data_IF_305772832777
#
_entry.id   IF_305772832777
#
_cell.length_a   1.000
_cell.length_b   1.000
_cell.length_c   1.000
_cell.angle_alpha   90.00
_cell.angle_beta   90.00
_cell.angle_gamma   90.00
#
_symmetry.space_group_name_H-M   'P 1'
#
loop_
_entity.id
_entity.type
_entity.pdbx_description
1 polymer ?
#
# COMPACT_ATOMS: atom_id res chain seq x y z
N UNK A 1 43.86 -31.83 -43.52
CA UNK A 1 44.12 -32.94 -43.99
C UNK A 1 44.35 -33.94 -42.68
N UNK A 2 43.61 -35.54 -41.82
CA UNK A 2 43.82 -35.54 -40.90
C UNK A 2 42.96 -34.87 -39.66
N UNK A 3 41.61 -35.11 -39.61
CA UNK A 3 40.86 -36.15 -39.26
C UNK A 3 41.20 -37.06 -37.99
N UNK A 4 40.97 -37.22 -36.70
CA UNK A 4 41.03 -38.24 -35.94
C UNK A 4 39.74 -38.15 -35.08
N UNK A 5 38.41 -39.08 -35.25
CA UNK A 5 37.17 -39.23 -34.09
C UNK A 5 37.86 -39.96 -32.82
N UNK A 6 37.33 -39.59 -31.19
CA UNK A 6 37.50 -40.94 -30.98
C UNK A 6 35.84 -40.50 -30.11
N UNK A 7 35.15 -41.74 -30.29
CA UNK A 7 33.71 -42.03 -29.85
C UNK A 7 34.09 -42.64 -28.34
N UNK A 8 32.60 -42.81 -27.23
CA UNK A 8 32.03 -43.47 -26.95
C UNK A 8 32.63 -43.26 -24.73
N UNK A 9 31.64 -42.45 -24.13
CA UNK A 9 31.36 -44.04 -23.37
C UNK A 9 29.86 -43.40 -22.80
N UNK A 10 28.89 -43.64 -23.24
CA UNK A 10 27.38 -43.20 -22.31
C UNK A 10 27.19 -44.25 -21.54
N UNK A 11 27.70 -44.10 -19.98
CA UNK A 11 27.29 -45.03 -18.68
C UNK A 11 25.53 -44.03 -18.47
N UNK A 12 24.63 -45.35 -19.04
CA UNK A 12 23.62 -45.85 -18.00
C UNK A 12 23.54 -45.76 -16.63
N UNK A 13 23.27 -44.90 -16.07
CA UNK A 13 23.27 -45.10 -14.56
C UNK A 13 21.54 -44.60 -14.37
N UNK A 14 20.68 -45.43 -14.41
CA UNK A 14 19.34 -45.97 -13.69
C UNK A 14 19.50 -45.52 -12.60
N UNK A 15 19.18 -44.39 -11.59
CA UNK A 15 18.97 -43.65 -10.76
C UNK A 15 17.48 -44.29 -10.61
N UNK A 16 17.30 -45.42 -9.76
CA UNK A 16 15.79 -45.30 -9.15
C UNK A 16 15.73 -44.34 -8.02
N UNK A 17 15.02 -43.64 -8.15
CA UNK A 17 14.85 -42.52 -7.26
C UNK A 17 13.29 -42.79 -6.58
N UNK A 18 13.01 -43.31 -5.71
CA UNK A 18 12.19 -43.89 -4.68
C UNK A 18 11.37 -42.04 -4.46
N UNK A 19 10.08 -42.46 -5.19
CA UNK A 19 8.72 -41.74 -4.56
C UNK A 19 9.15 -40.89 -2.77
N UNK A 20 9.73 -40.08 -2.71
CA UNK A 20 9.55 -39.36 -1.09
C UNK A 20 7.99 -39.13 -1.08
N UNK A 21 7.07 -39.42 -0.50
CA UNK A 21 6.00 -39.11 -0.33
C UNK A 21 5.36 -37.91 -0.81
N UNK A 22 4.04 -37.18 -1.33
CA UNK A 22 3.48 -36.36 -0.99
C UNK A 22 2.91 -36.48 0.25
N UNK A 23 3.46 -35.04 0.90
CA UNK A 23 2.70 -34.37 1.90
C UNK A 23 2.91 -32.93 1.22
N UNK A 24 1.78 -32.95 0.04
CA UNK A 24 1.05 -31.68 -0.37
C UNK A 24 0.71 -31.16 0.63
N UNK A 25 1.05 -30.27 1.69
CA UNK A 25 0.06 -29.78 2.57
C UNK A 25 -0.46 -28.83 1.51
N UNK A 26 -2.36 -28.75 1.57
CA UNK A 26 -3.06 -27.87 1.09
C UNK A 26 -2.94 -26.15 1.47
N UNK A 27 -2.29 -26.09 1.02
CA UNK A 27 -2.50 -24.53 1.10
C UNK A 27 -3.60 -24.08 0.10
N UNK A 28 -4.81 -23.98 0.62
CA UNK A 28 -6.05 -23.58 -0.08
C UNK A 28 -5.58 -21.48 0.39
N UNK A 29 -5.54 -21.21 -1.46
CA UNK A 29 -5.93 -20.02 -1.09
C UNK A 29 -6.78 -19.51 -0.20
N UNK A 30 -6.31 -18.64 0.76
CA UNK A 30 -7.15 -17.76 1.41
C UNK A 30 -7.95 -16.91 0.78
N UNK A 31 -8.86 -17.09 0.47
CA UNK A 31 -10.28 -16.77 -0.50
C UNK A 31 -10.79 -15.64 0.52
N UNK A 32 -10.60 -14.42 0.67
CA UNK A 32 -11.71 -13.59 1.38
C UNK A 32 -12.96 -12.75 0.41
N UNK A 33 -14.10 -13.49 0.79
CA UNK A 33 -14.78 -12.67 0.36
C UNK A 33 -15.00 -11.42 -0.43
N UNK A 34 -15.63 -10.56 -1.12
CA UNK A 34 -15.91 -9.36 -1.35
C UNK A 34 -17.03 -8.66 -0.89
N UNK A 35 -18.00 -9.29 -0.40
CA UNK A 35 -18.83 -8.48 0.52
C UNK A 35 -18.87 -8.01 1.69
N UNK A 36 -17.81 -7.89 2.37
CA UNK A 36 -17.35 -7.60 3.61
C UNK A 36 -16.18 -6.81 4.50
N UNK A 37 -17.22 -5.43 3.95
CA UNK A 37 -16.65 -4.75 4.96
C UNK A 37 -17.03 -4.91 6.63
N UNK A 38 -15.99 -5.89 6.60
CA UNK A 38 -15.66 -6.55 7.93
C UNK A 38 -15.21 -5.71 9.05
N UNK A 39 -15.79 -4.72 9.87
CA UNK A 39 -14.51 -4.55 10.87
C UNK A 39 -14.09 -5.75 11.18
N UNK A 40 -12.77 -5.35 11.91
CA UNK A 40 -11.86 -6.79 12.51
C UNK A 40 -12.79 -7.98 12.28
N UNK A 41 -12.52 -8.78 11.84
CA UNK A 41 -13.38 -10.19 11.39
C UNK A 41 -13.04 -10.49 13.29
N UNK A 42 -14.21 -10.97 14.16
CA UNK A 42 -14.19 -11.44 15.30
C UNK A 42 -13.30 -12.26 16.09
N UNK A 43 -13.01 -12.99 15.66
CA UNK A 43 -11.63 -13.94 15.91
C UNK A 43 -10.62 -13.17 15.86
N UNK A 44 -10.18 -11.83 15.74
CA UNK A 44 -9.57 -11.11 16.06
C UNK A 44 -9.75 -10.13 17.22
N UNK A 45 -10.71 -10.01 17.34
CA UNK A 45 -10.72 -9.70 19.11
C UNK A 45 -10.92 -10.49 20.45
N UNK A 46 -11.87 -11.74 19.86
CA UNK A 46 -12.19 -12.55 20.88
C UNK A 46 -11.57 -14.04 20.68
N UNK A 47 -10.44 -14.30 20.33
CA UNK A 47 -9.40 -15.36 19.73
C UNK A 47 -10.37 -16.83 19.87
N UNK A 48 -11.67 -16.27 18.84
CA UNK A 48 -12.17 -17.91 18.18
C UNK A 48 -13.20 -17.55 16.83
N UNK A 49 -13.55 -18.62 16.32
CA UNK A 49 -12.27 -19.52 15.36
C UNK A 49 -11.08 -18.94 14.87
N UNK A 50 -10.22 -19.40 14.91
CA UNK A 50 -8.94 -18.71 14.06
C UNK A 50 -9.29 -19.32 12.65
N UNK A 51 -8.87 -18.15 11.82
CA UNK A 51 -9.09 -18.38 10.50
C UNK A 51 -8.12 -19.39 9.88
N UNK A 52 -8.58 -20.26 9.41
CA UNK A 52 -7.94 -21.50 8.31
C UNK A 52 -6.51 -20.99 8.05
N UNK A 53 -5.45 -21.38 8.02
CA UNK A 53 -4.06 -20.68 8.18
C UNK A 53 -2.95 -21.40 8.83
N UNK A 54 -1.84 -20.96 8.36
CA UNK A 54 -0.57 -21.47 9.25
C UNK A 54 -0.87 -20.62 10.86
N UNK A 55 -0.64 -21.39 11.70
CA UNK A 55 -1.17 -20.85 13.03
C UNK A 55 0.26 -19.39 13.48
N UNK A 56 1.34 -19.59 13.12
CA UNK A 56 1.92 -18.46 13.01
C UNK A 56 1.58 -17.13 12.42
N UNK A 57 1.46 -17.23 10.95
CA UNK A 57 0.56 -16.34 10.11
C UNK A 57 -0.35 -15.82 11.02
N UNK A 58 -1.63 -16.15 11.50
CA UNK A 58 -2.61 -15.88 12.11
C UNK A 58 -1.98 -15.07 13.36
N UNK A 59 -0.85 -15.40 14.59
CA UNK A 59 -0.44 -14.61 15.68
C UNK A 59 0.41 -13.19 15.25
N UNK A 60 0.80 -13.47 13.76
CA UNK A 60 1.44 -12.21 13.37
C UNK A 60 0.45 -11.26 13.00
N UNK A 61 -0.73 -11.59 11.94
CA UNK A 61 -1.92 -10.85 11.72
C UNK A 61 -2.53 -10.51 13.18
N UNK A 62 -2.84 -10.57 14.06
CA UNK A 62 -2.93 -10.63 15.26
C UNK A 62 -2.39 -9.14 15.88
N UNK A 63 -1.08 -9.74 16.54
CA UNK A 63 -0.51 -8.81 16.45
C UNK A 63 0.07 -7.03 15.47
N UNK A 64 0.20 -7.52 14.22
CA UNK A 64 0.36 -6.52 13.67
C UNK A 64 -0.94 -5.72 13.86
N UNK A 65 -2.32 -6.22 14.04
CA UNK A 65 -3.72 -4.95 14.34
C UNK A 65 -3.41 -4.64 15.48
N UNK A 66 -3.04 -5.36 16.68
CA UNK A 66 -2.47 -4.67 18.27
C UNK A 66 -1.84 -3.82 17.72
N UNK A 67 -0.53 -3.36 17.02
CA UNK A 67 0.63 -2.65 16.79
C UNK A 67 0.12 -1.01 15.90
N UNK A 68 -1.16 -1.55 15.20
CA UNK A 68 -1.55 -0.87 14.39
C UNK A 68 -2.19 0.78 15.04
N UNK A 69 -2.76 -0.07 15.77
CA UNK A 69 -3.85 0.37 17.16
C UNK A 69 -3.06 0.61 18.35
N UNK A 70 -2.23 0.41 18.91
CA UNK A 70 -1.45 1.15 19.84
C UNK A 70 0.00 2.43 18.98
N UNK A 71 -0.69 2.08 17.72
CA UNK A 71 0.67 3.65 17.58
C UNK A 71 1.92 2.80 17.16
N UNK A 72 2.35 1.98 17.53
CA UNK A 72 3.39 1.09 17.59
C UNK A 72 4.10 1.22 15.62
N UNK A 73 4.42 1.95 14.93
CA UNK A 73 4.65 2.01 13.40
C UNK A 73 6.06 1.21 13.64
N UNK A 74 6.63 1.47 14.13
CA UNK A 74 7.81 0.29 13.63
C UNK A 74 7.85 -0.83 13.80
N UNK A 75 7.25 -1.09 14.69
CA UNK A 75 7.04 -2.81 15.23
C UNK A 75 5.93 -2.87 13.86
N UNK A 76 5.08 -2.37 13.47
CA UNK A 76 3.71 -2.54 12.87
C UNK A 76 4.71 -3.07 11.08
N UNK A 77 5.47 -2.17 11.00
CA UNK A 77 6.18 -1.99 9.83
C UNK A 77 7.08 -3.62 9.85
N UNK A 78 7.60 -3.93 10.59
CA UNK A 78 8.54 -4.95 11.10
C UNK A 78 7.38 -6.30 10.98
N UNK A 79 6.31 -6.34 11.48
CA UNK A 79 5.59 -7.86 11.17
C UNK A 79 4.95 -7.72 10.46
N UNK A 80 4.28 -6.54 9.15
CA UNK A 80 4.24 -6.50 8.04
C UNK A 80 4.55 -7.36 6.98
N UNK A 81 5.95 -7.06 6.75
CA UNK A 81 7.14 -7.51 6.02
C UNK A 81 6.89 -8.81 6.55
N UNK A 82 7.01 -9.51 7.91
CA UNK A 82 7.05 -11.03 7.69
C UNK A 82 6.12 -11.54 7.54
N UNK A 83 4.64 -10.98 7.84
CA UNK A 83 3.67 -11.29 7.41
C UNK A 83 3.21 -11.74 5.66
N UNK A 84 3.86 -10.69 4.96
CA UNK A 84 4.12 -10.73 3.61
C UNK A 84 4.98 -11.57 2.94
N UNK A 85 6.27 -12.05 3.77
CA UNK A 85 7.13 -13.40 3.35
C UNK A 85 6.31 -14.49 3.46
N UNK A 86 5.54 -14.60 4.39
CA UNK A 86 5.04 -15.92 4.86
C UNK A 86 3.92 -16.01 4.42
N UNK A 87 3.05 -15.36 4.11
CA UNK A 87 1.78 -15.35 2.80
C UNK A 87 1.35 -14.37 1.70
N UNK A 88 2.31 -14.71 0.49
CA UNK A 88 2.04 -13.74 -0.11
C UNK A 88 0.81 -12.86 -0.63
N UNK A 89 -0.22 -13.93 -0.94
CA UNK A 89 -1.97 -13.26 -1.20
C UNK A 89 -2.18 -12.40 -0.45
N UNK A 90 -1.89 -12.02 0.58
CA UNK A 90 -2.35 -11.13 1.47
C UNK A 90 -1.83 -9.87 1.34
N UNK A 91 -1.00 -9.21 0.06
CA UNK A 91 -0.03 -8.37 -0.32
C UNK A 91 -0.99 -7.58 -0.24
N UNK A 92 -2.26 -7.60 -0.98
CA UNK A 92 -2.69 -5.88 -0.83
C UNK A 92 -3.67 -5.72 0.65
N UNK A 93 -3.63 -6.23 1.42
CA UNK A 93 -4.54 -6.00 2.67
C UNK A 93 -3.07 -5.28 3.92
N UNK A 94 -1.92 -6.04 3.59
CA UNK A 94 -0.62 -5.56 4.13
C UNK A 94 -0.39 -4.49 4.07
N UNK A 95 -0.21 -4.05 2.47
CA UNK A 95 0.31 -2.94 1.97
C UNK A 95 -1.28 -1.58 2.76
N UNK A 96 -1.97 -2.34 2.98
CA UNK A 96 -3.02 -0.98 3.07
C UNK A 96 -2.60 -0.35 4.90
N UNK A 97 -2.50 -1.90 6.01
CA UNK A 97 -1.99 -2.05 6.81
C UNK A 97 -0.83 -1.20 7.10
N UNK A 98 0.37 -1.73 6.17
CA UNK A 98 2.08 -0.92 6.07
C UNK A 98 1.29 1.12 5.56
N UNK A 99 0.35 1.24 5.03
CA UNK A 99 0.01 2.98 4.98
C UNK A 99 -0.61 3.52 6.33
N UNK A 100 -1.69 2.69 6.77
CA UNK A 100 -2.43 3.50 8.14
C UNK A 100 -1.03 3.40 9.35
N UNK A 101 0.10 2.34 9.36
CA UNK A 101 1.02 2.25 10.82
C UNK A 101 1.57 3.41 10.01
N UNK A 102 2.36 3.64 9.31
CA UNK A 102 2.42 5.20 8.56
C UNK A 102 1.97 6.30 8.93
N UNK A 103 0.31 6.65 8.47
CA UNK A 103 -0.02 7.66 9.16
C UNK A 103 -0.07 8.20 10.02
N UNK A 104 -0.70 7.20 10.71
CA UNK A 104 -0.75 7.44 12.10
C UNK A 104 0.98 7.75 13.13
N UNK A 105 1.51 7.42 12.48
CA UNK A 105 3.18 8.23 13.13
C UNK A 105 3.32 9.31 13.40
N UNK A 106 3.11 9.57 14.08
CA UNK A 106 2.80 11.37 14.67
C UNK A 106 4.29 12.42 14.51
N UNK A 107 5.17 11.28 14.43
CA UNK A 107 6.33 12.42 14.07
C UNK A 107 7.03 12.05 12.41
N UNK A 108 6.38 13.19 11.61
CA UNK A 108 6.85 13.12 10.61
C UNK A 108 8.90 13.00 10.23
N UNK A 109 9.19 11.34 10.32
CA UNK A 109 11.03 11.43 9.95
C UNK A 109 11.10 11.09 8.73
N UNK A 110 12.37 11.41 8.47
CA UNK A 110 13.19 10.99 7.03
C UNK A 110 12.89 9.55 6.54
N UNK A 111 12.94 8.50 7.75
CA UNK A 111 12.47 7.55 7.46
C UNK A 111 11.18 6.81 7.20
N UNK A 112 10.33 7.71 7.83
CA UNK A 112 9.04 7.87 7.40
C UNK A 112 8.99 8.21 5.90
N UNK A 113 9.22 9.33 5.27
CA UNK A 113 8.77 9.81 4.16
C UNK A 113 9.07 8.54 2.81
N UNK A 114 10.62 7.92 3.16
CA UNK A 114 11.12 6.74 2.54
C UNK A 114 10.39 6.17 2.69
N UNK A 115 9.84 5.51 3.51
CA UNK A 115 9.18 4.33 3.76
C UNK A 115 7.79 4.80 3.01
N UNK A 116 7.03 5.56 3.16
CA UNK A 116 5.80 5.72 2.32
C UNK A 116 5.70 6.09 0.94
N UNK A 117 7.42 6.81 0.32
CA UNK A 117 7.57 6.21 -0.91
C UNK A 117 7.69 5.33 -1.83
N UNK A 118 7.92 4.41 -0.47
CA UNK A 118 8.43 2.87 -1.40
C UNK A 118 7.15 1.72 -1.37
N UNK A 119 6.01 2.12 -0.35
CA UNK A 119 4.63 1.47 0.07
C UNK A 119 3.96 2.34 -0.80
N UNK A 120 3.68 3.10 -1.32
CA UNK A 120 3.16 4.06 -2.79
C UNK A 120 3.34 3.20 -3.84
N UNK A 121 4.87 3.27 -4.66
CA UNK A 121 5.17 2.81 -5.58
C UNK A 121 5.42 1.31 -5.59
N UNK A 122 4.98 0.39 -4.53
CA UNK A 122 4.73 -0.38 -4.72
C UNK A 122 3.29 -0.73 -4.75
N UNK A 123 2.14 0.20 -4.55
CA UNK A 123 0.92 0.16 -4.98
C UNK A 123 0.50 0.25 -6.20
N UNK A 124 1.40 1.49 -6.83
CA UNK A 124 1.82 1.59 -8.29
C UNK A 124 1.81 1.24 -8.95
N UNK A 125 2.91 0.21 -8.62
CA UNK A 125 3.67 -1.61 -9.29
C UNK A 125 2.06 -2.06 -9.76
N UNK A 126 1.19 -2.49 -8.35
CA UNK A 126 0.42 -3.41 -8.52
C UNK A 126 -1.10 -2.52 -8.52
N UNK A 127 -1.10 -1.80 -9.61
CA UNK A 127 -2.48 -0.87 -9.76
C UNK A 127 -3.56 -1.70 -9.45
N UNK A 128 -3.55 -3.05 -10.04
CA UNK A 128 -4.75 -3.90 -9.82
C UNK A 128 -5.50 -4.07 -8.46
N UNK A 129 -4.78 -4.11 -7.31
CA UNK A 129 -5.14 -3.47 -5.97
C UNK A 129 -5.98 -2.66 -5.56
N UNK A 130 -5.65 -1.86 -6.40
CA UNK A 130 -6.88 -0.32 -6.40
C UNK A 130 -8.12 -0.65 -7.58
N UNK A 131 -7.77 -1.52 -8.27
CA UNK A 131 -9.07 -1.84 -9.10
C UNK A 131 -10.04 -3.16 -8.59
N UNK A 132 -9.85 -4.01 -8.43
CA UNK A 132 -10.62 -5.07 -7.52
C UNK A 132 -10.01 -5.68 -6.56
N UNK A 133 -10.84 -6.38 -5.60
CA UNK A 133 -10.56 -7.14 -4.21
C UNK A 133 -11.66 -6.18 -3.12
N UNK A 134 -11.45 -7.00 -1.88
CA UNK A 134 -12.40 -6.46 -0.80
C UNK A 134 -11.91 -4.97 -0.18
N UNK A 135 -10.36 -5.14 -0.55
CA UNK A 135 -9.90 -3.90 0.28
C UNK A 135 -9.58 -2.91 -0.71
N UNK A 136 -10.33 -2.20 -1.84
CA UNK A 136 -10.33 -1.44 -2.67
C UNK A 136 -10.63 -0.25 -2.04
N UNK A 137 -11.69 0.08 -1.70
CA UNK A 137 -11.80 1.53 -0.84
C UNK A 137 -10.95 1.87 0.15
N UNK A 138 -10.95 0.70 1.02
CA UNK A 138 -9.68 1.03 2.37
C UNK A 138 -8.34 1.60 1.60
N UNK A 139 -8.11 1.10 0.76
CA UNK A 139 -6.84 0.99 0.07
C UNK A 139 -6.38 2.66 -0.65
N UNK A 140 -7.71 2.64 -1.63
CA UNK A 140 -7.47 4.08 -1.62
C UNK A 140 -8.14 4.92 -0.96
N UNK A 141 -8.50 4.59 -0.24
CA UNK A 141 -8.38 5.74 1.13
C UNK A 141 -7.29 5.98 1.66
N UNK A 142 -6.75 5.05 2.18
CA UNK A 142 -5.34 5.03 2.67
C UNK A 142 -4.19 5.82 1.77
N UNK A 143 -4.12 4.98 0.29
CA UNK A 143 -3.07 5.78 -0.66
C UNK A 143 -2.99 7.32 -0.56
N UNK A 144 -4.58 7.70 -0.69
CA UNK A 144 -4.44 9.40 -0.93
C UNK A 144 -4.12 10.02 0.27
N UNK A 145 -4.46 9.68 1.62
CA UNK A 145 -3.77 10.08 2.85
C UNK A 145 -2.19 9.58 3.02
N UNK A 146 -1.89 8.91 2.72
CA UNK A 146 -0.31 8.97 2.35
C UNK A 146 0.18 10.15 1.31
N UNK A 147 -0.19 9.92 0.19
CA UNK A 147 0.27 10.81 -0.79
C UNK A 147 -0.11 12.42 0.02
N UNK A 148 -1.42 12.24 0.28
CA UNK A 148 -1.04 14.10 0.75
C UNK A 148 0.22 14.45 1.99
N UNK A 149 -0.26 13.24 3.06
CA UNK A 149 1.00 13.26 3.50
C UNK A 149 2.66 13.72 2.88
N UNK A 150 2.81 13.21 1.90
CA UNK A 150 4.33 13.11 1.57
C UNK A 150 4.35 14.06 1.09
N UNK A 151 3.30 14.61 0.13
CA UNK A 151 2.91 15.81 -0.38
C UNK A 151 3.63 17.51 0.26
N UNK A 152 2.53 17.10 1.24
CA UNK A 152 3.10 17.91 2.68
C UNK A 152 4.89 18.43 2.85
N UNK A 153 5.39 17.35 2.41
CA UNK A 153 6.34 17.12 2.62
C UNK A 153 7.83 17.31 1.93
N UNK A 154 7.50 17.00 0.62
CA UNK A 154 7.50 17.57 -0.60
C UNK A 154 7.86 18.78 -0.98
N UNK A 155 6.82 19.46 -0.46
CA UNK A 155 6.55 20.93 -0.61
C UNK A 155 7.73 21.80 -0.04
N UNK A 156 8.08 21.52 1.21
CA UNK A 156 9.08 21.92 1.45
C UNK A 156 10.74 21.46 1.44
N UNK A 157 10.32 20.09 0.85
CA UNK A 157 11.93 20.09 0.42
C UNK A 157 12.30 19.40 -0.72
N UNK A 158 11.86 19.25 -2.06
CA UNK A 158 11.28 18.64 -3.31
C UNK A 158 10.32 19.18 -4.29
N UNK A 159 10.21 20.28 -4.66
CA UNK A 159 9.21 20.95 -4.86
C UNK A 159 8.64 20.34 -6.10
N UNK A 160 9.76 19.85 -7.22
CA UNK A 160 9.57 18.96 -8.74
C UNK A 160 9.08 18.10 -8.39
N UNK A 161 9.53 17.04 -7.30
CA UNK A 161 8.62 15.65 -6.98
C UNK A 161 7.13 16.04 -6.15
N UNK A 162 6.67 17.06 -5.50
CA UNK A 162 5.82 17.72 -4.91
C UNK A 162 4.68 18.14 -6.44
N UNK A 163 5.34 18.65 -7.28
CA UNK A 163 4.34 18.72 -8.57
C UNK A 163 3.84 17.70 -9.31
N UNK A 164 4.61 16.70 -9.21
CA UNK A 164 4.12 14.99 -9.41
C UNK A 164 3.19 14.63 -8.58
N UNK A 165 3.31 14.65 -7.40
CA UNK A 165 2.56 14.37 -6.44
C UNK A 165 0.87 14.85 -6.59
N UNK A 166 1.19 16.11 -6.95
CA UNK A 166 -0.42 16.61 -7.20
C UNK A 166 -0.49 16.60 -8.20
N UNK A 167 -0.33 16.31 -9.46
CA UNK A 167 -0.53 16.08 -10.58
C UNK A 167 -1.30 14.32 -10.29
N UNK A 168 -0.52 13.62 -9.40
CA UNK A 168 -1.28 12.16 -9.31
C UNK A 168 -2.46 12.23 -8.99
N UNK A 169 -2.45 13.32 -7.53
CA UNK A 169 -3.88 13.45 -6.97
C UNK A 169 -5.06 13.75 -7.93
N UNK A 170 -4.74 14.92 -8.40
CA UNK A 170 -5.62 15.73 -9.59
C UNK A 170 -5.92 14.69 -10.66
N UNK A 171 -5.06 13.56 -11.21
CA UNK A 171 -5.53 12.95 -11.96
C UNK A 171 -6.74 11.26 -11.61
N UNK A 172 -6.38 11.37 -10.17
CA UNK A 172 -7.25 10.62 -9.43
C UNK A 172 -8.46 11.25 -8.25
N UNK A 173 -8.52 12.57 -9.03
CA UNK A 173 -9.77 13.02 -8.46
C UNK A 173 -11.25 13.01 -7.62
N UNK A 174 -11.77 11.69 -8.86
CA UNK A 174 -12.82 10.53 -8.43
C UNK A 174 -12.73 9.91 -7.33
N UNK A 175 -11.46 9.92 -6.91
CA UNK A 175 -11.44 9.07 -5.25
C UNK A 175 -10.97 9.81 -3.49
N UNK A 176 -10.73 11.67 -4.34
CA UNK A 176 -11.04 12.55 -3.28
C UNK A 176 -12.29 12.78 -2.62
N UNK A 177 -12.02 12.98 -0.84
CA UNK A 177 -13.27 13.91 -0.88
C UNK A 177 -13.03 15.45 -0.94
N UNK A 178 -14.37 16.22 -1.70
CA UNK A 178 -14.26 17.07 -1.52
C UNK A 178 -13.64 18.30 -1.06
N UNK A 179 -13.14 17.95 0.37
CA UNK A 179 -12.15 18.42 1.59
C UNK A 179 -10.56 18.38 0.86
N UNK A 180 -10.46 17.10 0.70
CA UNK A 180 -9.08 16.75 0.24
C UNK A 180 -8.47 17.60 -1.02
N UNK A 181 -9.43 17.15 -2.28
CA UNK A 181 -9.62 17.79 -3.67
C UNK A 181 -9.04 19.48 -3.29
N UNK A 182 -10.39 19.61 -2.47
CA UNK A 182 -9.76 21.63 -2.20
C UNK A 182 -8.52 21.54 -1.47
N UNK A 183 -7.70 20.60 -0.53
CA UNK A 183 -6.53 20.68 0.11
C UNK A 183 -5.63 20.44 -1.11
N UNK A 184 -5.60 19.49 -2.32
CA UNK A 184 -4.73 19.44 -3.55
C UNK A 184 -4.76 20.63 -4.01
N UNK A 185 -5.50 21.59 -4.55
CA UNK A 185 -5.61 22.46 -5.08
C UNK A 185 -4.73 23.76 -4.02
N UNK A 186 -4.97 23.74 -2.59
CA UNK A 186 -4.48 24.59 -1.92
C UNK A 186 -3.26 25.29 -2.64
N UNK A 187 -2.79 23.36 -1.76
CA UNK A 187 -1.24 23.05 -1.56
C UNK A 187 -0.84 23.44 -3.11
N UNK A 188 -1.11 23.48 -4.35
CA UNK A 188 -0.73 23.35 -5.42
C UNK A 188 -0.35 25.05 -5.57
N UNK A 189 -1.90 25.90 -5.54
CA UNK A 189 -1.14 27.43 -4.93
C UNK A 189 -0.19 27.71 -4.60
N UNK A 190 0.04 27.36 -2.79
CA UNK A 190 1.10 27.63 -2.26
C UNK A 190 2.09 27.13 -2.54
N UNK A 191 2.36 26.48 -3.84
CA UNK A 191 3.55 26.03 -4.29
C UNK A 191 3.96 26.06 -5.44
N UNK A 192 3.04 26.87 -6.55
CA UNK A 192 2.92 27.85 -7.24
C UNK A 192 3.51 29.46 -6.97
N UNK A 193 2.80 29.54 -5.48
CA UNK A 193 3.14 31.12 -4.92
C UNK A 193 4.55 30.74 -4.20
N UNK A 194 5.18 29.88 -4.05
CA UNK A 194 6.33 29.90 -3.83
C UNK A 194 7.46 29.54 -4.61
N UNK A 195 6.91 29.05 -6.21
CA UNK A 195 7.75 29.13 -7.06
C UNK A 195 8.00 30.66 -7.94
N UNK A 196 7.10 31.29 -7.47
CA UNK A 196 6.59 32.84 -8.31
C UNK A 196 6.01 33.06 -9.46
N UNK A 197 5.04 32.02 -9.68
CA UNK A 197 3.99 31.39 -10.61
C UNK A 197 2.52 32.43 -10.20
N UNK A 198 2.63 33.54 -9.83
CA UNK A 198 1.38 33.81 -9.77
C UNK A 198 0.03 33.89 -9.86
N UNK A 199 0.42 33.61 -11.59
CA UNK A 199 -1.23 33.40 -12.17
C UNK A 199 -1.78 32.11 -11.79
N UNK A 200 -0.62 30.87 -12.13
CA UNK A 200 -0.94 29.69 -11.68
C UNK A 200 -1.29 29.71 -10.01
N UNK A 201 -0.88 30.41 -8.89
CA UNK A 201 -1.24 30.11 -7.72
C UNK A 201 -2.68 31.02 -7.38
N UNK A 202 -3.18 32.22 -7.89
CA UNK A 202 -4.42 32.42 -7.99
C UNK A 202 -5.32 31.37 -8.46
N UNK A 203 -5.23 30.87 -9.95
CA UNK A 203 -6.12 30.07 -10.60
C UNK A 203 -5.92 28.70 -9.65
N UNK A 204 -5.55 28.09 -8.75
CA UNK A 204 -4.95 27.26 -8.11
C UNK A 204 -5.88 27.20 -6.61
N UNK A 205 -5.63 28.77 -5.99
CA UNK A 205 -6.24 29.18 -4.72
C UNK A 205 -8.15 29.58 -5.19
N UNK A 206 -8.33 30.30 -6.29
CA UNK A 206 -9.60 29.81 -6.51
C UNK A 206 -10.45 28.86 -6.73
N UNK A 207 -9.63 27.65 -7.48
CA UNK A 207 -10.59 26.59 -7.21
C UNK A 207 -10.58 25.94 -6.30
N UNK A 208 -9.14 26.03 -5.29
CA UNK A 208 -9.98 25.73 -3.88
C UNK A 208 -11.27 25.88 -3.07
N UNK A 209 -10.99 27.46 -3.10
CA UNK A 209 -12.22 28.24 -2.53
C UNK A 209 -13.50 28.00 -3.43
N UNK A 210 -13.49 27.48 -4.59
CA UNK A 210 -14.49 26.80 -4.91
C UNK A 210 -15.05 26.16 -5.17
N UNK A 211 -14.24 24.51 -4.42
CA UNK A 211 -14.69 23.38 -3.92
C UNK A 211 -15.40 23.58 -2.70
N UNK A 212 -14.82 24.55 -1.78
CA UNK A 212 -14.74 24.71 -0.32
C UNK A 212 -16.16 25.22 -0.14
N UNK A 213 -16.57 26.43 -0.89
CA UNK A 213 -17.69 27.11 -1.23
C UNK A 213 -18.89 26.46 -1.70
N UNK A 214 -18.54 24.80 -2.06
CA UNK A 214 -19.76 23.96 -2.75
C UNK A 214 -20.82 23.78 -1.69
N UNK A 215 -22.27 23.96 -2.07
CA UNK A 215 -22.87 23.73 -0.90
C UNK A 215 -23.30 22.01 -0.21
N UNK A 216 -22.36 21.07 -1.29
CA UNK A 216 -21.95 19.60 -0.58
C UNK A 216 -20.81 19.74 0.76
N UNK A 217 -20.17 20.71 0.71
CA UNK A 217 -19.35 21.24 1.96
C UNK A 217 -20.11 22.07 3.26
N UNK A 218 -21.06 23.01 2.79
CA UNK A 218 -21.69 23.88 3.74
C UNK A 218 -22.51 23.77 4.66
N UNK A 219 -23.01 21.95 4.23
CA UNK A 219 -24.17 20.95 5.03
C UNK A 219 -23.37 20.52 5.76
N UNK A 220 -22.38 20.21 5.93
CA UNK A 220 -21.34 19.36 7.09
C UNK A 220 -21.34 19.57 8.09
#
# INVERSE_FOLDING_TARGET
MKIECILSLCAFFSFSFQSWGQNQSLLRPVVLSSELELPASRWMVDGSPLPKGSPLVVRLMKSLREQERDGRSAQCRATAKRVGELAPSLKAWLVNVELNCAINESKASSSLHRYLKETLASVDKNSIWLLDGPQVQALKKSYIQAFLLLLNSQIKSNRRQAWKSIGLLIARKDWLESSQLAQVYYLAGELAFIQQNLSLAVDSFQRSYQIEASPEIALR
#
